data_IF_945552122066
#
_entry.id   IF_945552122066
#
_cell.length_a   1.000
_cell.length_b   1.000
_cell.length_c   1.000
_cell.angle_alpha   90.00
_cell.angle_beta   90.00
_cell.angle_gamma   90.00
#
_symmetry.space_group_name_H-M   'P 1'
#
loop_
_entity.id
_entity.type
_entity.pdbx_description
1 polymer ?
#
# COMPACT_ATOMS: atom_id res chain seq x y z
N UNK A 1 -21.16 2.00 62.44
CA UNK A 1 -22.28 1.01 62.08
C UNK A 1 -22.88 1.55 61.42
N UNK A 2 -23.35 1.89 60.11
CA UNK A 2 -24.51 0.83 59.55
C UNK A 2 -24.66 -0.03 58.53
N UNK A 3 -24.41 -1.64 58.32
CA UNK A 3 -25.54 -2.34 57.52
C UNK A 3 -26.72 -2.01 57.53
N UNK A 4 -27.94 -1.99 56.70
CA UNK A 4 -27.86 -2.12 55.24
C UNK A 4 -29.40 -2.20 54.90
N UNK A 5 -29.62 -2.31 53.48
CA UNK A 5 -31.00 -3.02 52.93
C UNK A 5 -32.40 -2.43 52.79
N UNK A 6 -32.83 -1.76 51.67
CA UNK A 6 -33.51 -2.44 50.67
C UNK A 6 -34.22 -1.51 49.47
N UNK A 7 -34.70 -1.70 48.47
CA UNK A 7 -35.44 -1.81 47.83
C UNK A 7 -35.37 -1.73 46.17
N UNK A 8 -35.60 -2.59 45.19
CA UNK A 8 -36.31 -3.36 44.51
C UNK A 8 -36.31 -2.75 43.10
N UNK A 9 -35.98 -3.07 41.46
CA UNK A 9 -36.27 -3.20 40.68
C UNK A 9 -37.50 -2.17 39.99
N UNK A 10 -37.62 -2.05 39.12
CA UNK A 10 -38.67 -1.70 37.86
C UNK A 10 -38.08 -1.37 36.41
N UNK A 11 -38.18 -2.28 35.89
CA UNK A 11 -37.58 -2.09 34.12
C UNK A 11 -38.92 -1.28 33.78
N UNK A 12 -39.02 -0.89 32.60
CA UNK A 12 -39.57 -0.79 30.98
C UNK A 12 -38.19 -0.35 30.22
N UNK A 13 -38.97 -0.89 28.83
CA UNK A 13 -38.38 -1.15 27.48
C UNK A 13 -37.83 -0.18 26.85
N UNK A 14 -36.34 0.26 26.33
CA UNK A 14 -36.49 1.54 25.52
C UNK A 14 -35.48 0.86 24.13
N UNK A 15 -36.17 0.36 23.17
CA UNK A 15 -35.77 0.33 21.80
C UNK A 15 -34.07 -0.35 21.36
N UNK A 16 -33.99 -1.60 21.03
CA UNK A 16 -33.19 -1.52 20.37
C UNK A 16 -32.99 -1.15 18.98
N UNK A 17 -31.91 0.10 19.41
CA UNK A 17 -32.03 0.83 17.78
C UNK A 17 -30.79 0.96 17.45
N UNK A 18 -29.46 0.20 17.33
CA UNK A 18 -28.17 -0.31 17.12
C UNK A 18 -28.12 0.09 15.58
N UNK A 19 -27.84 1.68 15.55
CA UNK A 19 -27.46 2.04 14.04
C UNK A 19 -26.56 0.69 13.60
N UNK A 20 -26.22 -0.18 11.75
CA UNK A 20 -25.63 -0.67 11.61
C UNK A 20 -24.44 0.63 10.99
N UNK A 21 -23.20 0.03 11.06
CA UNK A 21 -21.32 1.15 10.96
C UNK A 21 -20.36 0.84 11.65
N UNK A 22 -20.45 -0.12 12.60
CA UNK A 22 -19.54 0.37 13.86
C UNK A 22 -18.13 -1.13 13.52
N UNK A 23 -18.74 -2.03 12.65
CA UNK A 23 -17.19 -3.21 12.58
C UNK A 23 -16.25 -2.95 11.51
N UNK A 24 -16.26 -1.64 10.92
CA UNK A 24 -15.52 -1.69 9.63
C UNK A 24 -14.25 -0.76 10.05
N UNK A 25 -14.97 0.33 10.40
CA UNK A 25 -13.95 1.72 11.24
C UNK A 25 -13.69 1.39 12.69
N UNK A 26 -13.36 0.28 13.00
CA UNK A 26 -12.88 0.03 14.23
C UNK A 26 -11.94 -1.20 13.63
N UNK A 27 -12.29 -1.80 12.81
CA UNK A 27 -11.08 -2.96 11.96
C UNK A 27 -10.19 -2.28 11.39
N UNK A 28 -10.23 -0.60 10.72
CA UNK A 28 -9.53 0.07 9.72
C UNK A 28 -8.49 0.79 10.72
N UNK A 29 -9.21 1.43 11.74
CA UNK A 29 -8.43 2.16 12.89
C UNK A 29 -7.55 1.27 13.48
N UNK A 30 -7.83 0.06 13.38
CA UNK A 30 -6.79 -0.85 13.90
C UNK A 30 -5.69 -1.15 12.83
N UNK A 31 -6.07 -1.23 11.61
CA UNK A 31 -5.02 -2.02 10.39
C UNK A 31 -4.18 -0.63 10.82
N UNK A 32 -4.69 1.07 10.78
CA UNK A 32 -3.65 2.19 10.46
C UNK A 32 -2.97 2.29 11.73
N UNK A 33 -3.60 2.25 12.85
CA UNK A 33 -2.54 2.33 14.01
C UNK A 33 -1.55 1.46 13.77
N UNK A 34 -1.98 0.17 13.69
CA UNK A 34 -0.18 -0.89 13.33
C UNK A 34 0.50 -0.49 12.12
N UNK A 35 0.16 0.02 11.39
CA UNK A 35 0.94 0.39 9.39
C UNK A 35 1.82 1.36 10.41
N UNK A 36 0.87 2.64 10.99
CA UNK A 36 1.99 3.45 12.02
C UNK A 36 3.06 3.07 13.07
N UNK A 37 2.06 2.04 13.73
CA UNK A 37 3.43 1.83 14.92
C UNK A 37 4.33 1.16 13.93
N UNK A 38 4.35 0.24 12.63
CA UNK A 38 5.25 -0.56 12.36
C UNK A 38 6.52 0.46 11.52
N UNK A 39 5.85 1.67 10.93
CA UNK A 39 6.97 2.12 10.31
C UNK A 39 7.92 2.69 10.72
N UNK A 40 8.44 2.97 11.69
CA UNK A 40 9.83 3.06 12.14
C UNK A 40 10.40 1.62 12.51
N UNK A 41 9.88 0.55 12.49
CA UNK A 41 10.46 -0.46 12.52
C UNK A 41 10.70 -1.26 11.55
N UNK A 42 10.40 -0.83 10.08
CA UNK A 42 10.59 -1.46 9.25
C UNK A 42 11.80 -0.53 8.56
N UNK A 43 11.70 0.65 8.55
CA UNK A 43 12.84 1.89 8.43
C UNK A 43 14.02 1.78 9.18
N UNK A 44 14.50 1.22 10.45
CA UNK A 44 15.26 0.62 11.02
C UNK A 44 15.67 -0.64 10.54
N UNK A 45 15.02 -1.24 10.06
CA UNK A 45 15.33 -3.07 9.04
C UNK A 45 16.21 -2.31 7.72
N UNK A 46 15.43 -1.28 7.30
CA UNK A 46 16.54 -0.95 6.14
C UNK A 46 17.91 -0.33 6.57
N UNK A 47 17.82 0.45 7.59
CA UNK A 47 18.94 1.04 7.86
C UNK A 47 20.12 -0.02 8.06
N UNK A 48 19.16 -1.17 9.05
CA UNK A 48 19.90 -2.55 9.23
C UNK A 48 20.62 -3.36 7.61
N UNK A 49 19.85 -3.44 6.84
CA UNK A 49 20.23 -3.99 5.42
C UNK A 49 21.75 -3.01 4.90
N UNK A 50 21.50 -2.01 5.26
CA UNK A 50 22.78 -1.19 4.78
C UNK A 50 24.35 -1.15 5.53
N UNK A 51 23.39 -0.96 6.68
CA UNK A 51 24.52 -1.49 7.85
C UNK A 51 25.16 -2.27 8.44
N UNK A 52 25.10 -3.48 7.11
CA UNK A 52 25.49 -4.70 7.54
C UNK A 52 26.20 -5.42 6.07
N UNK A 53 25.85 -4.51 5.37
CA UNK A 53 25.82 -5.09 3.96
C UNK A 53 26.99 -4.97 3.74
N UNK A 54 28.34 -5.80 3.33
CA UNK A 54 29.88 -5.41 2.89
C UNK A 54 29.93 -4.50 2.09
N UNK A 55 29.03 -4.39 0.79
CA UNK A 55 29.10 -3.57 -0.08
C UNK A 55 28.25 -2.24 0.46
N UNK A 56 27.92 -1.88 1.74
CA UNK A 56 27.08 -0.64 1.89
C UNK A 56 25.83 -0.65 1.04
N UNK A 57 26.00 0.65 0.44
CA UNK A 57 24.74 1.38 -0.21
C UNK A 57 24.33 1.49 -1.86
N UNK A 58 25.69 -0.27 -2.05
CA UNK A 58 25.83 -0.34 -3.75
C UNK A 58 25.29 -1.27 -4.05
N UNK A 59 24.00 -1.33 -3.24
CA UNK A 59 23.10 -2.57 -3.99
C UNK A 59 21.61 -1.61 -4.14
N UNK A 60 20.84 -2.44 -5.05
CA UNK A 60 19.61 -2.44 -5.41
C UNK A 60 18.95 -2.85 -4.19
N UNK A 61 18.33 -1.83 -3.37
CA UNK A 61 17.03 -1.77 -2.62
C UNK A 61 15.78 -1.96 -2.62
N UNK A 62 15.29 -2.49 -3.17
CA UNK A 62 13.70 -2.65 -3.18
C UNK A 62 12.94 -2.89 -2.33
N UNK A 63 11.80 -1.56 -2.24
CA UNK A 63 10.59 -1.65 -1.21
C UNK A 63 9.33 -2.47 -1.59
N UNK A 64 8.79 -3.28 -1.30
CA UNK A 64 7.26 -3.81 -1.75
C UNK A 64 6.56 -3.66 -0.72
N UNK A 65 5.51 -2.64 -1.30
CA UNK A 65 4.07 -2.78 -0.64
C UNK A 65 2.72 -3.56 -0.95
N UNK A 66 2.10 -4.20 -0.31
CA UNK A 66 0.89 -5.12 -0.91
C UNK A 66 -0.31 -4.60 -0.10
N UNK A 67 -1.09 -3.76 -0.93
CA UNK A 67 -2.68 -4.01 0.31
C UNK A 67 -2.27 -2.78 1.09
N UNK A 68 -2.55 -2.95 2.92
CA UNK A 68 -2.31 -2.18 3.51
C UNK A 68 -0.34 -1.76 3.79
N UNK A 69 0.36 -2.83 3.53
CA UNK A 69 1.85 -2.94 3.83
C UNK A 69 1.88 -1.61 2.54
N UNK A 70 1.03 -1.32 1.37
CA UNK A 70 1.72 0.25 1.01
C UNK A 70 1.72 1.31 1.86
N UNK A 71 0.63 1.40 2.51
CA UNK A 71 0.96 2.52 3.68
C UNK A 71 1.62 2.30 4.53
N UNK A 72 2.24 1.01 5.55
CA UNK A 72 3.66 1.16 6.52
C UNK A 72 4.85 1.65 5.46
N UNK A 73 5.03 0.97 4.38
CA UNK A 73 6.24 0.88 3.62
C UNK A 73 6.20 2.57 2.75
N UNK A 74 5.16 3.09 2.59
CA UNK A 74 5.45 4.33 2.28
C UNK A 74 5.66 5.47 3.35
N UNK A 75 5.18 5.35 4.47
CA UNK A 75 5.42 5.86 5.78
C UNK A 75 6.97 5.63 6.35
N UNK A 76 7.57 4.38 6.21
CA UNK A 76 8.82 3.82 6.85
C UNK A 76 9.77 4.96 6.20
N UNK A 77 9.42 4.87 4.36
CA UNK A 77 10.81 5.37 3.52
C UNK A 77 10.69 7.07 3.92
N UNK A 78 9.34 7.80 3.78
CA UNK A 78 9.61 9.17 4.68
C UNK A 78 10.32 9.21 6.07
N UNK A 79 10.14 8.37 7.09
CA UNK A 79 10.86 8.16 7.80
C UNK A 79 12.17 7.95 7.74
N UNK A 80 12.83 7.09 6.59
CA UNK A 80 14.16 6.93 6.51
C UNK A 80 14.67 8.53 6.11
N UNK A 81 13.91 9.41 5.49
CA UNK A 81 14.64 10.82 5.27
C UNK A 81 15.79 11.19 4.40
N UNK A 82 16.59 12.14 4.72
CA UNK A 82 17.32 12.02 3.36
C UNK A 82 18.74 10.74 3.41
N UNK A 83 18.50 9.92 4.62
CA UNK A 83 19.22 8.62 4.57
C UNK A 83 18.86 7.54 3.61
N UNK A 84 18.29 7.68 2.93
CA UNK A 84 17.66 7.51 1.47
C UNK A 84 18.07 6.07 0.81
N UNK A 85 18.42 4.77 1.56
CA UNK A 85 18.87 3.36 1.78
C UNK A 85 17.75 2.76 0.45
N UNK A 86 16.43 2.92 0.23
CA UNK A 86 16.08 2.49 -0.63
C UNK A 86 16.17 3.17 -2.43
N UNK A 87 16.54 2.75 -2.89
CA UNK A 87 16.27 2.69 -4.35
C UNK A 87 15.20 2.77 -5.06
N UNK A 88 13.72 1.93 -4.54
CA UNK A 88 12.71 2.09 -5.75
C UNK A 88 11.77 1.44 -4.30
N UNK A 89 10.71 1.80 -4.89
CA UNK A 89 9.01 1.25 -4.47
C UNK A 89 8.72 1.00 -5.27
N UNK A 90 7.80 -0.22 -4.94
CA UNK A 90 6.31 -0.48 -5.56
C UNK A 90 5.43 -0.80 -4.37
N UNK A 91 4.33 -0.05 -4.80
CA UNK A 91 2.66 -0.23 -4.32
C UNK A 91 1.96 -0.30 -5.02
N UNK A 92 1.27 -1.70 -4.55
CA UNK A 92 0.19 -2.43 -5.05
C UNK A 92 -1.28 -3.25 -4.23
N UNK A 93 -1.52 -3.05 -5.04
CA UNK A 93 -3.75 -3.36 -4.47
C UNK A 93 -3.88 -2.25 -3.06
N UNK A 94 -3.07 -1.01 -3.50
CA UNK A 94 -3.01 0.00 -2.00
C UNK A 94 -4.15 0.78 -1.52
N UNK A 95 -4.14 0.91 -0.42
CA UNK A 95 -5.47 1.57 -0.19
C UNK A 95 -5.40 3.65 -0.05
N UNK A 96 -3.98 3.65 0.10
CA UNK A 96 -3.23 5.01 0.04
C UNK A 96 -2.24 5.13 0.55
N UNK A 97 -0.96 5.75 0.53
CA UNK A 97 -0.07 5.62 0.94
C UNK A 97 0.49 6.77 2.25
N UNK A 98 -0.58 7.11 2.71
CA UNK A 98 -0.46 8.70 3.70
C UNK A 98 -1.73 9.40 4.14
N UNK A 99 -1.68 10.58 4.80
CA UNK A 99 -2.48 11.35 4.83
C UNK A 99 -2.32 12.85 4.26
N UNK A 100 -2.93 13.49 3.61
CA UNK A 100 -3.08 14.83 3.24
C UNK A 100 -3.06 15.63 3.83
N UNK A 101 -3.95 15.87 5.54
CA UNK A 101 -4.44 17.12 5.53
C UNK A 101 -3.66 16.77 7.37
N UNK A 102 -3.00 17.90 7.96
CA UNK A 102 -2.20 17.81 9.00
C UNK A 102 -2.89 18.77 10.39
N UNK A 103 -4.56 18.76 9.65
CA UNK A 103 -5.36 18.75 10.96
C UNK A 103 -5.25 17.42 11.91
N UNK A 104 -4.84 17.16 12.92
CA UNK A 104 -5.14 16.12 14.09
C UNK A 104 -6.94 16.02 14.08
N UNK A 105 -7.58 15.27 13.41
CA UNK A 105 -8.89 14.70 14.24
C UNK A 105 -8.72 14.10 15.10
N UNK A 106 -9.73 13.86 16.29
CA UNK A 106 -9.81 13.04 17.19
C UNK A 106 -9.56 11.56 16.34
N UNK A 107 -9.04 11.30 15.62
CA UNK A 107 -9.48 9.81 15.01
C UNK A 107 -7.75 9.84 14.23
N UNK A 108 -7.36 10.54 13.91
CA UNK A 108 -5.87 10.98 13.28
C UNK A 108 -4.61 10.39 13.80
N UNK A 109 -4.10 9.38 14.09
CA UNK A 109 -2.46 9.18 14.43
C UNK A 109 -1.33 9.12 13.36
N UNK A 110 -0.41 10.28 13.91
CA UNK A 110 0.70 10.03 12.91
C UNK A 110 0.43 9.58 11.42
N UNK A 111 0.08 10.66 10.44
CA UNK A 111 0.40 10.41 9.38
C UNK A 111 1.30 11.03 8.15
N UNK A 112 1.80 10.70 7.54
CA UNK A 112 2.70 11.39 6.63
C UNK A 112 2.15 11.64 4.77
N UNK A 113 2.81 13.66 4.62
CA UNK A 113 2.40 13.49 3.40
C UNK A 113 2.98 12.80 2.07
N UNK A 114 2.25 12.42 1.83
CA UNK A 114 3.01 11.65 0.56
C UNK A 114 1.85 11.90 -0.98
N UNK A 115 3.13 12.63 -1.89
CA UNK A 115 2.25 13.54 -2.64
C UNK A 115 3.13 13.14 -3.77
N UNK A 116 4.36 12.93 -3.70
CA UNK A 116 5.44 11.85 -4.98
C UNK A 116 6.31 11.53 -4.55
N UNK A 117 7.24 10.81 -5.34
CA UNK A 117 8.44 10.35 -4.85
C UNK A 117 9.21 10.93 -4.12
N UNK A 118 9.35 12.47 -3.62
CA UNK A 118 10.32 12.87 -2.84
C UNK A 118 9.92 13.15 -1.39
N UNK A 119 8.88 12.92 -1.30
CA UNK A 119 8.25 12.96 0.26
C UNK A 119 8.57 11.16 0.46
N UNK A 120 8.79 10.56 -0.29
CA UNK A 120 9.43 9.15 0.01
C UNK A 120 11.09 9.17 -0.11
N UNK A 121 11.92 10.25 -0.27
CA UNK A 121 13.14 10.22 -0.56
C UNK A 121 13.62 9.63 -1.90
N UNK A 122 13.07 9.22 -2.54
CA UNK A 122 12.79 8.14 -3.72
C UNK A 122 13.68 9.09 -5.00
N UNK A 123 14.64 8.67 -5.86
CA UNK A 123 14.22 9.12 -7.03
C UNK A 123 13.74 9.06 -7.64
N UNK A 124 13.47 10.43 -8.90
CA UNK A 124 12.00 10.26 -10.09
C UNK A 124 12.63 9.35 -10.84
N UNK A 125 10.86 8.89 -10.88
CA UNK A 125 10.31 7.52 -11.39
C UNK A 125 11.32 6.02 -10.95
N UNK A 126 11.34 6.53 -9.64
CA UNK A 126 11.55 5.06 -8.55
C UNK A 126 10.63 5.06 -7.86
N UNK A 127 9.30 5.77 -8.20
CA UNK A 127 7.80 4.82 -7.36
C UNK A 127 6.86 4.34 -8.09
N UNK A 128 6.92 2.97 -8.26
CA UNK A 128 5.75 2.33 -8.80
C UNK A 128 4.47 2.10 -8.49
N UNK A 129 3.41 1.70 -9.21
CA UNK A 129 2.07 2.01 -8.54
C UNK A 129 1.08 0.43 -9.79
N UNK A 130 0.33 -0.30 -8.70
CA UNK A 130 -0.35 -0.91 -9.64
C UNK A 130 -1.61 -1.16 -8.99
N UNK A 131 -2.73 -1.12 -9.78
CA UNK A 131 -3.91 -1.70 -9.48
C UNK A 131 -4.47 -2.73 -10.43
N UNK A 132 -5.27 -3.40 -9.98
CA UNK A 132 -6.10 -4.47 -10.81
C UNK A 132 -7.73 -4.03 -10.89
N UNK A 133 -8.10 -4.41 -11.87
CA UNK A 133 -9.26 -4.19 -12.06
C UNK A 133 -10.88 -4.35 -11.27
N UNK A 134 -10.44 -4.87 -10.67
CA UNK A 134 -11.70 -5.79 -9.91
C UNK A 134 -10.98 -5.66 -8.41
N UNK A 135 -10.01 -5.08 -7.70
CA UNK A 135 -9.72 -4.96 -6.77
C UNK A 135 -10.42 -3.76 -5.99
N UNK A 136 -11.00 -4.44 -4.91
CA UNK A 136 -11.91 -3.11 -3.95
C UNK A 136 -11.26 -2.20 -3.11
N UNK A 137 -10.06 -2.83 -2.65
CA UNK A 137 -9.12 -2.10 -2.44
C UNK A 137 -8.42 -0.74 -3.01
N UNK A 138 -7.73 -0.80 -4.23
CA UNK A 138 -7.23 0.18 -4.91
C UNK A 138 -7.82 0.59 -5.87
N UNK A 139 -8.43 -0.16 -6.71
CA UNK A 139 -9.78 0.05 -7.61
C UNK A 139 -11.07 1.11 -7.30
N UNK A 140 -11.23 1.32 -8.57
CA UNK A 140 -12.72 2.40 -8.20
C UNK A 140 -13.78 1.02 -7.99
N UNK A 141 -14.59 0.84 -6.76
CA UNK A 141 -14.88 -0.17 -6.71
C UNK A 141 -16.82 0.09 -7.31
N UNK A 142 -17.58 -0.70 -8.34
CA UNK A 142 -18.22 -0.29 -9.40
C UNK A 142 -19.33 -0.98 -8.71
N UNK A 143 -20.39 -0.55 -8.16
CA UNK A 143 -21.56 -1.38 -8.02
C UNK A 143 -22.71 -1.02 -8.78
N UNK A 144 -23.37 -2.22 -9.98
CA UNK A 144 -24.28 -1.97 -10.78
C UNK A 144 -24.53 -0.71 -11.66
N UNK A 145 -22.96 -0.49 -12.16
CA UNK A 145 -22.74 0.71 -12.99
C UNK A 145 -22.35 2.22 -12.18
N UNK A 146 -22.88 2.05 -11.31
CA UNK A 146 -22.44 2.97 -10.07
C UNK A 146 -21.21 3.24 -9.73
N UNK A 147 -20.23 4.09 -9.78
CA UNK A 147 -19.01 4.33 -8.93
C UNK A 147 -18.62 4.45 -7.67
N UNK A 148 -18.52 3.81 -6.67
CA UNK A 148 -18.79 3.66 -5.30
C UNK A 148 -17.28 4.36 -4.87
N UNK A 149 -16.96 4.88 -3.95
CA UNK A 149 -15.38 5.42 -3.46
C UNK A 149 -14.59 4.20 -3.16
N UNK A 150 -13.37 3.92 -3.24
CA UNK A 150 -12.48 2.84 -2.50
C UNK A 150 -12.11 3.02 -1.60
N UNK A 151 -11.21 2.08 -0.70
CA UNK A 151 -10.67 2.50 0.87
C UNK A 151 -9.95 3.94 0.82
N UNK A 152 -9.36 4.14 -0.50
CA UNK A 152 -8.68 5.22 -0.30
C UNK A 152 -9.13 6.76 -0.93
N UNK A 153 -10.46 6.79 -1.60
CA UNK A 153 -11.20 7.54 -2.29
C UNK A 153 -11.77 8.29 -1.01
N UNK A 154 -12.09 7.62 0.05
CA UNK A 154 -12.47 7.85 1.16
C UNK A 154 -11.61 8.74 2.10
N UNK A 155 -9.72 9.19 1.82
CA UNK A 155 -9.23 9.85 2.29
C UNK A 155 -8.79 9.43 3.88
N UNK A 156 -9.23 8.24 3.88
CA UNK A 156 -8.45 7.54 5.13
C UNK A 156 -7.36 7.01 5.32
N UNK A 157 -6.55 6.29 3.98
CA UNK A 157 -5.35 6.68 3.67
C UNK A 157 -4.33 7.16 3.01
N UNK A 158 -5.13 8.59 2.70
CA UNK A 158 -4.31 9.30 1.88
C UNK A 158 -4.95 9.08 0.50
N UNK A 159 -4.25 9.96 -0.17
CA UNK A 159 -4.81 9.84 -1.93
C UNK A 159 -4.33 7.97 -2.29
N UNK A 160 -5.30 8.10 -3.29
CA UNK A 160 -5.35 6.68 -4.03
C UNK A 160 -3.68 6.76 -4.85
N UNK A 161 -2.86 5.63 -4.63
CA UNK A 161 -1.66 6.08 -5.53
C UNK A 161 -1.97 5.94 -7.08
N UNK A 162 -2.60 5.51 -7.30
CA UNK A 162 -3.14 5.23 -9.11
C UNK A 162 -3.41 7.10 -9.33
N UNK A 163 -3.90 7.75 -8.34
CA UNK A 163 -4.14 9.48 -8.49
C UNK A 163 -2.64 10.40 -8.07
N UNK A 164 -1.74 9.56 -7.68
CA UNK A 164 -0.54 10.28 -7.47
C UNK A 164 0.69 10.18 -8.90
N UNK A 165 1.51 11.32 -8.88
CA UNK A 165 2.59 11.29 -10.09
C UNK A 165 3.39 10.23 -9.77
N UNK A 166 3.03 9.06 -9.92
CA UNK A 166 3.82 7.42 -9.58
C UNK A 166 3.92 7.06 -11.19
N UNK A 167 5.03 6.05 -11.01
CA UNK A 167 4.51 5.25 -12.45
C UNK A 167 3.99 4.03 -12.42
N UNK A 168 3.20 4.30 -13.34
CA UNK A 168 1.95 3.81 -13.48
C UNK A 168 2.40 1.93 -14.17
N UNK A 169 2.32 1.03 -13.63
CA UNK A 169 2.21 -0.14 -14.01
C UNK A 169 1.09 -0.92 -14.12
N UNK A 170 1.25 -1.77 -15.95
CA UNK A 170 0.00 -2.53 -15.57
C UNK A 170 -0.09 -3.94 -15.44
N UNK A 171 -1.02 -4.23 -14.87
CA UNK A 171 -2.00 -5.67 -13.89
C UNK A 171 -2.24 -6.41 -15.27
N UNK A 172 -2.13 -6.17 -16.71
CA UNK A 172 -3.07 -6.84 -17.68
C UNK A 172 -1.92 -8.10 -18.20
N UNK A 173 -2.69 -9.27 -18.86
CA UNK A 173 -2.04 -10.04 -19.65
C UNK A 173 -1.43 -9.92 -20.55
N UNK A 174 -0.33 -10.15 -20.70
CA UNK A 174 0.41 -9.44 -22.14
C UNK A 174 1.61 -10.11 -21.93
N UNK A 175 2.20 -10.43 -22.82
CA UNK A 175 3.69 -10.92 -23.70
C UNK A 175 4.99 -10.17 -23.14
N UNK A 176 5.81 -10.37 -22.09
CA UNK A 176 6.90 -9.85 -21.33
C UNK A 176 8.01 -9.31 -22.71
N UNK A 177 8.32 -8.29 -22.14
CA UNK A 177 9.53 -7.53 -23.39
C UNK A 177 10.44 -8.20 -22.78
N UNK A 178 10.99 -8.70 -21.41
CA UNK A 178 12.46 -9.05 -21.60
C UNK A 178 12.99 -10.83 -22.11
N UNK A 179 11.49 -11.53 -21.71
CA UNK A 179 11.63 -12.84 -21.77
C UNK A 179 10.48 -13.86 -22.55
N UNK A 180 9.55 -12.82 -23.77
CA UNK A 180 8.48 -13.31 -24.41
C UNK A 180 7.88 -13.68 -24.10
N UNK A 181 7.31 -14.37 -22.56
CA UNK A 181 6.80 -14.73 -22.16
C UNK A 181 5.37 -13.97 -22.32
N UNK A 182 4.48 -15.26 -22.29
CA UNK A 182 2.54 -14.71 -21.91
C UNK A 182 2.51 -14.88 -20.62
N UNK A 183 1.99 -13.91 -20.31
CA UNK A 183 1.38 -14.01 -18.98
C UNK A 183 0.22 -13.40 -18.54
N UNK A 184 -0.56 -14.02 -17.54
CA UNK A 184 -1.60 -13.81 -17.17
C UNK A 184 -1.63 -12.25 -16.24
N UNK A 185 -2.75 -11.53 -16.30
CA UNK A 185 -3.18 -10.67 -15.91
C UNK A 185 -3.31 -10.83 -13.98
N UNK A 186 -3.23 -9.72 -12.84
CA UNK A 186 -3.70 -9.69 -11.91
C UNK A 186 -5.05 -9.22 -11.98
N UNK A 187 -6.37 -9.28 -11.84
CA UNK A 187 -7.65 -9.06 -11.34
C UNK A 187 -7.86 -8.47 -10.74
N UNK A 188 -7.73 -9.84 -9.12
CA UNK A 188 -8.23 -9.01 -7.77
C UNK A 188 -7.50 -9.06 -6.59
N UNK A 189 -7.70 -8.82 -5.59
CA UNK A 189 -6.55 -7.84 -4.79
C UNK A 189 -5.20 -9.20 -4.04
N UNK A 190 -5.91 -10.12 -4.79
CA UNK A 190 -4.79 -11.53 -4.01
C UNK A 190 -4.07 -12.12 -5.10
N UNK A 191 -4.12 -11.03 -6.72
CA UNK A 191 -3.30 -12.26 -7.52
C UNK A 191 -2.51 -11.05 -7.84
N UNK A 192 -2.04 -10.19 -7.50
CA UNK A 192 -0.68 -9.61 -7.72
C UNK A 192 0.65 -10.53 -7.57
N UNK A 193 0.54 -11.01 -6.39
CA UNK A 193 1.91 -12.05 -6.19
C UNK A 193 1.58 -13.75 -6.90
N UNK A 194 0.17 -13.81 -6.73
CA UNK A 194 0.51 -14.87 -7.31
C UNK A 194 0.26 -15.90 -8.49
N UNK A 195 1.14 -16.77 -8.87
CA UNK A 195 1.66 -17.17 -9.43
C UNK A 195 0.55 -17.78 -10.18
N UNK A 196 -0.09 -18.43 -11.55
CA UNK A 196 -0.44 -18.95 -12.39
C UNK A 196 0.31 -20.35 -12.60
N UNK A 197 0.38 -21.43 -12.64
CA UNK A 197 0.58 -22.74 -13.00
C UNK A 197 2.81 -22.68 -12.51
N UNK A 198 2.69 -21.99 -11.62
CA UNK A 198 3.98 -21.30 -11.26
C UNK A 198 5.06 -20.30 -12.05
N UNK A 199 4.18 -19.79 -13.27
CA UNK A 199 4.16 -18.68 -13.16
C UNK A 199 3.51 -17.25 -13.07
N UNK A 200 4.66 -16.43 -13.47
CA UNK A 200 4.25 -15.13 -12.47
C UNK A 200 3.49 -14.50 -13.57
N UNK A 201 2.34 -13.64 -12.92
CA UNK A 201 1.22 -12.65 -13.86
C UNK A 201 2.23 -11.39 -14.06
N UNK A 202 1.97 -10.72 -14.58
CA UNK A 202 2.77 -9.23 -15.49
C UNK A 202 3.05 -8.62 -14.08
N UNK A 203 1.90 -8.50 -13.14
CA UNK A 203 2.63 -7.86 -11.99
C UNK A 203 3.92 -8.61 -11.19
N UNK A 204 3.59 -9.99 -10.98
CA UNK A 204 5.05 -10.05 -10.19
C UNK A 204 6.06 -9.89 -11.16
N UNK A 205 6.08 -9.82 -13.00
CA UNK A 205 7.21 -9.66 -13.90
C UNK A 205 7.69 -8.45 -13.14
N UNK A 206 6.84 -7.77 -13.16
CA UNK A 206 7.21 -5.80 -13.13
C UNK A 206 7.87 -5.83 -12.00
N UNK A 207 7.38 -6.83 -10.87
CA UNK A 207 8.34 -6.41 -9.50
C UNK A 207 9.58 -7.12 -9.60
N UNK A 208 9.86 -8.33 -10.84
CA UNK A 208 11.13 -8.82 -10.52
C UNK A 208 12.08 -7.93 -11.69
N UNK A 209 11.45 -7.37 -12.26
CA UNK A 209 12.04 -6.51 -12.86
C UNK A 209 12.57 -5.01 -11.57
N UNK A 210 11.82 -4.93 -11.22
CA UNK A 210 12.33 -3.73 -10.06
C UNK A 210 13.39 -3.82 -8.80
N UNK A 211 13.25 -5.48 -8.76
CA UNK A 211 13.82 -6.63 -7.66
C UNK A 211 15.20 -6.37 -8.18
N UNK A 212 15.31 -6.41 -9.19
CA UNK A 212 16.67 -7.04 -10.00
C UNK A 212 17.51 -5.28 -10.85
N UNK A 213 16.83 -4.92 -9.93
CA UNK A 213 17.42 -3.50 -10.49
C UNK A 213 17.35 -3.41 -11.86
N UNK A 214 16.74 -3.54 -12.53
CA UNK A 214 16.07 -3.54 -14.07
C UNK A 214 15.27 -2.14 -14.36
N UNK A 215 14.91 -1.66 -13.80
CA UNK A 215 13.53 -0.51 -14.35
C UNK A 215 13.77 0.49 -15.32
N UNK A 216 15.17 0.46 -15.18
CA UNK A 216 15.93 1.72 -16.13
C UNK A 216 16.80 0.95 -17.21
N UNK A 217 17.06 -0.21 -17.40
CA UNK A 217 17.77 -0.95 -18.02
C UNK A 217 17.27 -1.32 -19.30
N UNK A 218 17.40 -0.94 -20.22
CA UNK A 218 16.27 -1.53 -21.58
C UNK A 218 16.61 -3.16 -21.85
N UNK A 219 15.47 -3.80 -22.97
CA UNK A 219 16.31 -4.60 -23.59
C UNK A 219 17.16 -4.50 -24.56
N UNK A 220 17.82 -5.50 -25.12
CA UNK A 220 18.72 -5.05 -26.34
C UNK A 220 18.16 -4.71 -27.65
N UNK A 221 16.91 -4.74 -27.64
CA UNK A 221 16.44 -4.07 -28.78
C UNK A 221 16.03 -2.73 -28.33
N UNK A 222 16.28 -2.54 -27.30
CA UNK A 222 15.98 -0.82 -26.58
C UNK A 222 14.63 -0.54 -26.30
N UNK A 223 13.68 -1.60 -25.89
CA UNK A 223 12.78 -1.46 -25.08
C UNK A 223 12.68 -1.38 -23.97
N UNK A 224 11.55 -0.83 -23.51
CA UNK A 224 11.42 -0.69 -21.70
C UNK A 224 11.19 -2.22 -21.22
N UNK A 225 11.58 -2.37 -20.35
CA UNK A 225 11.53 -4.23 -19.76
C UNK A 225 10.07 -4.04 -18.54
N UNK A 226 9.89 -2.78 -18.15
CA UNK A 226 8.36 -2.59 -17.18
C UNK A 226 7.21 -2.55 -18.31
N UNK A 227 6.43 -3.21 -18.12
CA UNK A 227 5.27 -2.92 -18.55
C UNK A 227 4.25 -2.12 -17.89
N UNK A 228 3.90 -0.86 -18.99
CA UNK A 228 2.73 0.60 -18.27
C UNK A 228 1.73 0.65 -18.81
#
# INVERSE_FOLDING_TARGET
>A
MPEGRANRCRRSPGSDTSPPGNDISVLEAGIDRRANEAAPDLADFYRGIVATNEHGSDVNLSAFGHSYGSLTTAQALHELGETGVVDNAAFYGSPGLGFTDPAPTQYSLHGVPIRDESDMFLADGHAFVMSAPEDPISGDPNLWGIPLPSAGDLGQFGPNPSTLPLEQLSTEATVTPTDNVPRHGAHTHADYPRPVNGELRTSGYNLAIIAGGLADVPTDDGKDRLVR
#
